data_IF_534565133034
#
_entry.id   IF_534565133034
#
_cell.length_a   1.000
_cell.length_b   1.000
_cell.length_c   1.000
_cell.angle_alpha   90.00
_cell.angle_beta   90.00
_cell.angle_gamma   90.00
#
_symmetry.space_group_name_H-M   'P 1'
#
loop_
_entity.id
_entity.type
_entity.pdbx_description
1 polymer ?
#
# COMPACT_ATOMS: atom_id res chain seq x y z
N UNK A 1 -7.68 -6.91 4.10
CA UNK A 1 -6.02 -7.13 4.39
C UNK A 1 -6.10 -6.21 4.94
N UNK A 2 -4.94 -6.52 6.29
CA UNK A 2 -4.99 -5.72 7.84
C UNK A 2 -3.53 -5.65 7.64
N UNK A 3 -3.26 -4.25 8.05
CA UNK A 3 -1.62 -3.58 8.26
C UNK A 3 -1.49 -3.09 9.81
N UNK A 4 0.11 -3.41 10.15
CA UNK A 4 0.13 -3.20 11.76
C UNK A 4 0.24 -1.40 11.78
N UNK A 5 -0.15 -1.15 12.51
CA UNK A 5 -0.80 0.61 12.90
C UNK A 5 -1.31 1.23 12.17
N UNK A 6 -2.30 1.88 13.12
CA UNK A 6 -2.96 3.22 12.48
C UNK A 6 -3.76 3.52 11.13
N UNK A 7 -4.58 2.45 10.94
CA UNK A 7 -5.48 2.82 9.34
C UNK A 7 -6.57 2.99 10.08
N UNK A 8 -7.48 4.18 9.46
CA UNK A 8 -8.93 4.40 9.31
C UNK A 8 -10.06 3.31 9.01
N UNK A 9 -11.02 3.78 9.27
CA UNK A 9 -12.45 2.09 9.10
C UNK A 9 -12.63 2.27 7.96
N UNK A 10 -12.16 3.14 6.81
CA UNK A 10 -13.21 3.13 5.83
C UNK A 10 -12.28 2.15 4.59
N UNK A 11 -11.07 1.43 4.42
CA UNK A 11 -10.80 0.81 3.69
C UNK A 11 -10.46 -1.11 3.83
N UNK A 12 -11.17 -1.22 5.12
CA UNK A 12 -10.83 -2.82 5.13
C UNK A 12 -9.11 -3.10 5.37
N UNK A 13 -8.63 -2.28 5.51
CA UNK A 13 -7.71 -2.10 6.48
C UNK A 13 -7.91 -1.77 7.86
N UNK A 14 -7.43 -2.92 8.54
CA UNK A 14 -7.81 -2.72 10.09
C UNK A 14 -6.40 -2.95 10.57
N UNK A 15 -6.01 -1.82 11.65
CA UNK A 15 -4.94 -1.88 12.42
C UNK A 15 -4.75 -3.11 13.50
N UNK A 16 -4.04 -3.47 13.61
CA UNK A 16 -4.12 -5.14 14.35
C UNK A 16 -2.89 -5.21 15.28
N UNK A 17 -2.60 -5.98 16.32
CA UNK A 17 -2.17 -6.29 17.72
C UNK A 17 -2.23 -8.01 17.72
N UNK A 18 -1.30 -8.25 17.20
CA UNK A 18 -0.78 -10.45 17.57
C UNK A 18 -2.06 -11.29 17.68
N UNK A 19 -2.85 -10.61 18.46
CA UNK A 19 -3.99 -12.29 18.04
C UNK A 19 -4.85 -12.19 17.42
N UNK A 20 -5.29 -12.32 16.12
CA UNK A 20 -6.00 -12.18 15.15
C UNK A 20 -5.59 -12.45 13.86
N UNK A 21 -4.70 -13.30 13.70
CA UNK A 21 -3.61 -13.96 12.82
C UNK A 21 -4.79 -14.78 11.85
N UNK A 22 -5.61 -15.41 12.55
CA UNK A 22 -6.67 -16.16 11.67
C UNK A 22 -7.72 -15.18 10.92
N UNK A 23 -7.91 -13.82 10.68
CA UNK A 23 -8.79 -13.16 10.09
C UNK A 23 -8.39 -12.78 8.66
N UNK A 24 -8.04 -13.27 7.99
CA UNK A 24 -7.26 -12.93 6.76
C UNK A 24 -6.15 -12.64 6.36
N UNK A 25 -5.72 -11.94 5.39
CA UNK A 25 -3.66 -11.37 4.62
C UNK A 25 -3.36 -10.56 5.51
N UNK A 26 -2.19 -10.64 6.48
CA UNK A 26 -1.81 -9.71 7.20
C UNK A 26 -0.93 -9.46 6.11
N UNK A 27 -0.64 -8.00 6.54
CA UNK A 27 0.65 -7.44 5.77
C UNK A 27 1.31 -6.25 6.83
N UNK A 28 2.64 -6.36 6.78
CA UNK A 28 3.40 -5.29 7.52
C UNK A 28 3.92 -4.32 6.69
N UNK A 29 3.66 -3.16 7.58
CA UNK A 29 4.16 -1.91 6.88
C UNK A 29 5.59 -2.17 7.28
N UNK A 30 6.20 -1.59 5.59
CA UNK A 30 7.90 -1.21 6.07
C UNK A 30 7.69 0.18 5.84
N UNK A 31 7.32 0.82 4.68
CA UNK A 31 7.24 2.14 4.12
C UNK A 31 5.72 3.35 4.27
N UNK A 32 5.85 4.30 4.88
CA UNK A 32 4.89 5.25 4.76
C UNK A 32 5.29 6.42 4.49
N UNK A 33 5.05 6.54 2.64
CA UNK A 33 5.21 7.52 2.33
C UNK A 33 4.34 8.48 1.51
N UNK A 34 4.40 10.01 0.82
CA UNK A 34 3.36 10.78 0.44
C UNK A 34 3.25 10.42 -0.51
N UNK A 35 2.15 10.49 -1.53
CA UNK A 35 1.37 10.29 -2.93
C UNK A 35 2.27 10.69 -3.68
N UNK A 36 3.24 10.83 -4.26
CA UNK A 36 3.88 12.40 -4.66
C UNK A 36 4.47 11.43 -6.31
N UNK A 37 4.73 12.22 -7.46
CA UNK A 37 5.11 11.81 -8.64
C UNK A 37 6.96 11.30 -8.56
N UNK A 38 7.97 11.73 -7.37
CA UNK A 38 9.16 11.74 -7.21
C UNK A 38 8.97 10.63 -6.27
N UNK A 39 8.60 10.01 -5.39
CA UNK A 39 8.27 8.85 -4.54
C UNK A 39 7.92 7.84 -5.23
N UNK A 40 7.03 7.94 -6.25
CA UNK A 40 6.38 7.09 -7.00
C UNK A 40 7.39 6.40 -7.78
N UNK A 41 8.21 7.02 -8.56
CA UNK A 41 9.48 7.19 -8.89
C UNK A 41 10.65 6.18 -8.36
N UNK A 42 10.81 6.79 -7.37
CA UNK A 42 11.96 6.34 -6.50
C UNK A 42 11.30 4.83 -5.64
N UNK A 43 10.01 4.86 -5.43
CA UNK A 43 9.57 3.29 -4.94
C UNK A 43 9.42 2.14 -6.22
N UNK A 44 9.37 2.71 -7.23
CA UNK A 44 9.31 1.74 -8.62
C UNK A 44 10.73 1.29 -8.72
N UNK A 45 11.93 2.02 -8.40
CA UNK A 45 13.60 1.99 -8.76
C UNK A 45 14.21 0.63 -7.54
N UNK A 46 12.99 1.19 -6.33
CA UNK A 46 13.78 0.41 -5.15
C UNK A 46 12.58 -1.28 -4.82
N UNK A 47 11.74 -1.03 -5.71
CA UNK A 47 10.53 -2.56 -5.57
C UNK A 47 10.20 -2.42 -7.51
N UNK A 48 11.11 -3.09 -8.03
CA UNK A 48 10.63 -2.93 -9.62
C UNK A 48 9.82 -3.80 -9.81
N UNK A 49 9.65 -5.40 -8.69
CA UNK A 49 8.23 -6.03 -8.56
C UNK A 49 8.02 -6.14 -7.57
N UNK A 50 6.10 -5.28 -7.67
CA UNK A 50 5.16 -5.63 -6.43
C UNK A 50 4.19 -5.60 -6.87
N UNK A 51 3.22 -6.19 -6.28
CA UNK A 51 2.05 -6.20 -6.56
C UNK A 51 1.11 -4.70 -5.83
N UNK A 52 0.20 -4.30 -6.70
CA UNK A 52 0.11 -3.20 -6.49
C UNK A 52 -1.63 -2.61 -5.96
N UNK A 53 -2.27 -2.09 -5.13
CA UNK A 53 -3.79 -2.10 -4.81
C UNK A 53 -4.15 -0.56 -4.65
N UNK A 54 -5.06 0.03 -5.20
CA UNK A 54 -5.30 1.93 -5.03
C UNK A 54 -6.79 1.05 -4.33
N UNK A 55 -7.15 1.95 -2.90
CA UNK A 55 -8.15 1.95 -2.42
C UNK A 55 -8.36 3.00 -1.44
N UNK A 56 -9.49 3.43 -2.16
CA UNK A 56 -10.13 4.93 -1.65
C UNK A 56 -9.53 6.02 -1.84
N UNK A 57 -8.76 6.11 -3.49
CA UNK A 57 -7.89 7.02 -4.05
C UNK A 57 -8.68 7.42 -5.69
N UNK A 58 -8.32 8.67 -6.42
CA UNK A 58 -9.21 8.40 -7.56
C UNK A 58 -8.11 8.21 -8.74
N UNK A 59 -7.41 6.78 -8.56
CA UNK A 59 -6.66 6.21 -9.23
C UNK A 59 -6.88 5.03 -9.36
N UNK A 60 -7.13 4.30 -10.28
CA UNK A 60 -7.08 2.65 -10.76
C UNK A 60 -6.08 2.04 -10.18
N UNK A 61 -5.52 0.57 -9.54
CA UNK A 61 -4.71 -0.09 -9.95
C UNK A 61 -3.37 -0.04 -10.76
N UNK A 62 -4.02 -0.39 -12.03
CA UNK A 62 -3.49 -0.13 -13.46
C UNK A 62 -2.60 1.47 -13.57
N UNK A 63 -3.14 2.45 -13.07
CA UNK A 63 -2.63 3.85 -13.42
C UNK A 63 -1.40 3.97 -12.23
N UNK A 64 -1.94 3.35 -10.90
CA UNK A 64 -0.71 3.61 -9.92
C UNK A 64 0.24 2.40 -10.43
N UNK A 65 0.28 1.38 -11.15
CA UNK A 65 1.54 0.70 -11.40
C UNK A 65 2.12 1.11 -12.82
N UNK A 66 1.33 2.33 -13.65
CA UNK A 66 2.05 2.59 -14.47
C UNK A 66 2.71 4.03 -14.17
N UNK A 67 2.26 4.73 -12.92
CA UNK A 67 3.25 5.63 -12.37
C UNK A 67 4.00 5.42 -11.82
N UNK A 68 4.14 4.51 -10.69
CA UNK A 68 5.36 3.49 -10.08
C UNK A 68 6.51 2.83 -11.45
N UNK A 69 5.68 2.56 -12.33
CA UNK A 69 6.75 1.54 -13.43
C UNK A 69 7.31 0.25 -12.90
N UNK A 70 6.40 -0.02 -11.78
CA UNK A 70 6.96 -1.76 -11.47
C UNK A 70 5.82 -2.70 -12.24
N UNK A 71 6.79 -4.28 -12.10
CA UNK A 71 6.25 -5.30 -12.55
C UNK A 71 5.24 -5.76 -11.51
N UNK A 72 4.08 -6.62 -11.98
CA UNK A 72 2.61 -7.12 -11.35
C UNK A 72 3.96 -8.26 -10.58
N UNK A 73 3.29 -8.61 -9.32
CA UNK A 73 4.34 -10.23 -9.42
C UNK A 73 5.33 -9.77 -7.53
N UNK A 74 6.39 -10.42 -6.79
CA UNK A 74 7.05 -10.35 -5.74
C UNK A 74 6.75 -10.28 -4.84
N UNK A 75 7.53 -10.21 -3.67
CA UNK A 75 7.28 -10.16 -2.24
C UNK A 75 6.68 -9.01 -1.20
N UNK A 76 6.48 -7.69 -2.31
CA UNK A 76 5.89 -6.47 -1.50
C UNK A 76 4.79 -6.23 -2.23
N UNK A 77 3.66 -5.39 -1.53
CA UNK A 77 2.55 -5.27 -1.56
C UNK A 77 2.50 -3.52 -1.36
N UNK A 78 2.45 -2.83 -2.65
CA UNK A 78 2.36 -1.20 -2.64
C UNK A 78 0.56 -0.72 -2.57
N UNK A 79 0.33 -0.39 -1.34
CA UNK A 79 -1.51 0.57 -1.29
C UNK A 79 -1.08 1.59 -1.43
N UNK A 80 -1.85 2.27 -2.40
CA UNK A 80 -1.93 3.65 -2.44
C UNK A 80 -3.48 3.79 -1.71
N UNK A 81 -3.49 4.68 -0.56
CA UNK A 81 -4.61 4.65 0.03
C UNK A 81 -4.89 6.22 0.68
N UNK A 82 -5.85 7.03 1.33
CA UNK A 82 -6.31 7.93 1.85
C UNK A 82 -6.25 7.35 3.28
N UNK A 83 -5.23 8.38 4.23
CA UNK A 83 -4.91 7.72 5.43
C UNK A 83 -5.09 9.43 6.20
N UNK A 84 -6.19 9.27 7.21
CA UNK A 84 -6.32 10.54 8.12
C UNK A 84 -7.13 11.42 7.11
N UNK A 85 -7.36 11.89 5.85
CA UNK A 85 -7.58 12.68 4.92
C UNK A 85 -6.46 13.09 3.72
N UNK A 86 -5.51 12.21 3.58
CA UNK A 86 -4.03 12.62 3.34
C UNK A 86 -3.96 11.08 2.07
N UNK A 87 -3.32 11.00 0.83
CA UNK A 87 -2.95 11.02 0.18
C UNK A 87 -1.86 9.82 0.41
N UNK A 88 -1.65 8.30 0.53
CA UNK A 88 -0.50 8.09 1.46
C UNK A 88 0.15 6.88 0.35
N UNK A 89 0.82 6.43 0.06
CA UNK A 89 1.51 4.87 -0.41
C UNK A 89 2.01 4.12 0.83
N UNK A 90 1.73 2.97 1.15
CA UNK A 90 2.36 2.01 2.54
C UNK A 90 2.63 1.18 0.88
N UNK A 91 4.31 0.76 1.23
CA UNK A 91 5.02 -0.38 1.11
C UNK A 91 5.01 -1.36 2.20
N UNK A 92 4.51 -2.35 1.87
CA UNK A 92 3.96 -3.75 2.77
C UNK A 92 4.87 -5.18 2.29
N UNK A 93 5.24 -5.91 3.15
CA UNK A 93 5.61 -7.11 2.72
C UNK A 93 5.01 -7.99 3.73
#
# INVERSE_FOLDING_TARGET
AMVKSGLGPGLGLMAYDEGLSHFGKFWQVVENLPFASSVLKSVGARYPQAEVTARGVLVSSEELRAKIKTKPGGSVHIFACVLSGERRLLVCK
#
